data_IF_495952558236
#
_entry.id   IF_495952558236
#
_cell.length_a   1.000
_cell.length_b   1.000
_cell.length_c   1.000
_cell.angle_alpha   90.00
_cell.angle_beta   90.00
_cell.angle_gamma   90.00
#
_symmetry.space_group_name_H-M   'P 1'
#
loop_
_entity.id
_entity.type
_entity.pdbx_description
1 polymer ?
#
# COMPACT_ATOMS: atom_id res chain seq x y z
N UNK A 1 2.26 -32.84 -13.07
CA UNK A 1 2.98 -32.54 -11.90
C UNK A 1 3.61 -31.50 -11.64
N UNK A 2 3.21 -30.74 -10.67
CA UNK A 2 3.45 -29.37 -10.31
C UNK A 2 5.04 -29.24 -9.91
N UNK A 3 6.25 -28.83 -10.49
CA UNK A 3 7.38 -28.86 -9.83
C UNK A 3 7.77 -28.31 -9.02
N UNK A 4 8.80 -28.49 -8.30
CA UNK A 4 9.28 -27.54 -7.07
C UNK A 4 10.81 -27.56 -6.90
N UNK A 5 10.71 -26.62 -6.40
CA UNK A 5 12.13 -25.88 -5.61
C UNK A 5 12.71 -25.79 -4.45
N UNK A 6 13.64 -26.35 -3.99
CA UNK A 6 14.03 -26.38 -2.82
C UNK A 6 14.50 -24.58 -2.45
N UNK A 7 13.59 -24.09 -1.50
CA UNK A 7 14.62 -22.67 -1.04
C UNK A 7 15.10 -23.27 0.75
N UNK A 8 15.75 -22.62 1.03
CA UNK A 8 16.39 -22.43 2.80
C UNK A 8 16.19 -21.13 3.31
N UNK A 9 15.67 -21.19 4.36
CA UNK A 9 16.29 -20.02 5.73
C UNK A 9 16.98 -20.62 6.77
N UNK A 10 17.01 -19.47 7.71
CA UNK A 10 17.89 -19.95 9.32
C UNK A 10 16.70 -21.14 9.66
N UNK A 11 15.68 -21.52 9.52
CA UNK A 11 14.34 -22.45 10.07
C UNK A 11 14.75 -24.16 9.30
N UNK A 12 15.42 -23.97 7.86
CA UNK A 12 15.88 -25.21 7.29
C UNK A 12 14.88 -25.31 5.83
N UNK A 13 14.91 -26.03 4.85
CA UNK A 13 14.73 -26.44 4.18
C UNK A 13 12.40 -26.38 3.46
N UNK A 14 12.55 -25.92 2.28
CA UNK A 14 11.01 -26.09 2.37
C UNK A 14 11.19 -26.21 0.73
N UNK A 15 10.15 -26.56 0.13
CA UNK A 15 9.80 -27.08 -0.80
C UNK A 15 8.65 -25.52 -1.20
N UNK A 16 9.24 -25.06 -2.63
CA UNK A 16 8.48 -23.82 -3.23
C UNK A 16 7.90 -24.22 -4.80
N UNK A 17 7.05 -24.20 -5.27
CA UNK A 17 6.41 -23.94 -6.63
C UNK A 17 7.45 -23.69 -7.54
N UNK A 18 8.17 -24.10 -8.50
CA UNK A 18 9.20 -24.04 -9.59
C UNK A 18 8.68 -22.82 -9.88
N UNK A 19 7.64 -22.44 -10.07
CA UNK A 19 7.22 -21.90 -11.58
C UNK A 19 6.78 -20.04 -10.31
N UNK A 20 6.31 -20.62 -8.85
CA UNK A 20 6.39 -19.23 -8.05
C UNK A 20 8.01 -18.28 -8.25
N UNK A 21 7.17 -16.87 -8.16
CA UNK A 21 7.80 -15.71 -7.72
C UNK A 21 8.26 -15.70 -5.88
N UNK A 22 7.09 -15.87 -5.27
CA UNK A 22 7.45 -15.98 -3.77
C UNK A 22 8.54 -17.08 -3.30
N UNK A 23 9.70 -17.29 -2.49
CA UNK A 23 10.23 -17.44 -1.90
C UNK A 23 9.72 -18.59 -0.55
N UNK A 24 10.43 -19.10 0.45
CA UNK A 24 10.35 -19.55 1.26
C UNK A 24 9.75 -19.25 2.55
N UNK A 25 10.20 -17.82 2.68
CA UNK A 25 9.44 -17.02 4.05
C UNK A 25 8.02 -17.26 3.66
N UNK A 26 7.48 -16.59 2.08
CA UNK A 26 6.35 -16.10 1.67
C UNK A 26 5.53 -17.69 2.16
N UNK A 27 5.85 -19.00 1.70
CA UNK A 27 5.61 -19.91 1.26
C UNK A 27 4.91 -20.32 3.44
N UNK A 28 6.17 -19.99 4.24
CA UNK A 28 5.65 -20.64 5.62
C UNK A 28 5.00 -19.90 5.69
N UNK A 29 4.33 -18.52 5.34
CA UNK A 29 3.70 -17.63 5.99
C UNK A 29 2.39 -18.38 5.46
N UNK A 30 1.87 -18.69 4.38
CA UNK A 30 0.88 -19.13 3.66
C UNK A 30 0.44 -20.58 4.18
N UNK A 31 1.06 -21.03 5.02
CA UNK A 31 0.98 -22.17 5.59
C UNK A 31 0.86 -22.06 7.22
N UNK A 32 1.06 -21.34 7.77
CA UNK A 32 1.11 -20.50 9.27
C UNK A 32 -0.13 -19.86 9.53
N UNK A 33 -0.54 -18.37 8.40
CA UNK A 33 -1.73 -17.72 8.39
C UNK A 33 -2.54 -17.97 7.42
N UNK A 34 -3.48 -18.91 7.80
CA UNK A 34 -4.73 -19.04 7.23
C UNK A 34 -5.98 -18.37 8.15
N UNK A 35 -6.10 -17.08 8.21
CA UNK A 35 -6.88 -16.83 9.34
C UNK A 35 -8.02 -15.65 8.65
N UNK A 36 -8.17 -14.94 7.56
CA UNK A 36 -9.11 -14.23 7.26
C UNK A 36 -9.58 -15.13 5.11
N UNK A 37 -8.64 -15.77 4.50
CA UNK A 37 -8.80 -16.08 4.00
C UNK A 37 -8.76 -15.03 2.45
N UNK A 38 -8.10 -13.79 2.77
CA UNK A 38 -7.94 -12.65 1.99
C UNK A 38 -6.86 -12.57 1.81
N UNK A 39 -6.18 -12.50 0.84
CA UNK A 39 -4.72 -12.22 0.25
C UNK A 39 -4.67 -10.76 -0.03
N UNK A 40 -3.20 -9.86 0.07
CA UNK A 40 -2.89 -9.31 0.01
C UNK A 40 -2.73 -8.78 -1.64
N UNK A 41 -2.58 -9.74 -2.39
CA UNK A 41 -3.23 -9.75 -4.08
C UNK A 41 -4.42 -9.37 -4.44
N UNK A 42 -5.07 -9.53 -3.75
CA UNK A 42 -6.46 -9.23 -3.88
C UNK A 42 -6.82 -7.49 -3.80
N UNK A 43 -5.76 -6.88 -3.38
CA UNK A 43 -5.59 -5.15 -3.02
C UNK A 43 -4.72 -4.79 -4.16
N UNK A 44 -4.92 -4.48 -4.95
CA UNK A 44 -3.84 -4.09 -6.28
C UNK A 44 -2.75 -3.23 -6.00
N UNK A 45 -3.64 -2.29 -5.15
CA UNK A 45 -3.20 -0.71 -4.77
C UNK A 45 -2.43 -1.00 -3.51
N UNK A 46 -2.33 -1.87 -3.29
CA UNK A 46 -1.24 -1.93 -2.49
C UNK A 46 0.06 -2.94 -2.71
N UNK A 47 -0.18 -3.89 -3.72
CA UNK A 47 0.89 -5.06 -4.23
C UNK A 47 1.49 -3.64 -5.58
N UNK A 48 1.03 -2.64 -5.96
CA UNK A 48 1.25 -1.39 -6.82
C UNK A 48 2.12 -0.13 -5.36
N UNK A 49 1.42 -0.54 -4.37
CA UNK A 49 2.21 0.58 -3.41
C UNK A 49 3.65 0.02 -2.87
N UNK A 50 3.71 -1.32 -2.69
CA UNK A 50 4.87 -1.78 -2.30
C UNK A 50 5.94 -1.66 -3.30
N UNK A 51 5.41 -1.53 -4.71
CA UNK A 51 6.67 -2.02 -5.66
C UNK A 51 7.22 -0.51 -6.36
N UNK A 52 6.44 0.43 -5.99
CA UNK A 52 6.92 1.75 -5.45
C UNK A 52 7.80 1.95 -4.53
N UNK A 53 7.42 1.73 -3.12
CA UNK A 53 8.52 2.13 -1.98
C UNK A 53 9.97 0.62 -2.31
N UNK A 54 9.38 0.06 -2.44
CA UNK A 54 10.88 -1.00 -3.20
C UNK A 54 11.56 -0.50 -4.43
N UNK A 55 11.28 0.28 -5.21
CA UNK A 55 11.61 0.91 -6.39
C UNK A 55 12.66 2.16 -5.26
N UNK A 56 12.07 3.21 -4.79
CA UNK A 56 12.21 4.24 -4.11
C UNK A 56 13.62 3.94 -2.98
N UNK A 57 13.65 2.77 -2.49
CA UNK A 57 14.65 2.35 -1.80
C UNK A 57 15.80 1.56 -2.28
N UNK A 58 15.62 1.21 -3.54
CA UNK A 58 16.80 0.61 -4.28
C UNK A 58 17.18 1.39 -5.07
N UNK A 59 16.64 2.18 -5.55
CA UNK A 59 17.51 3.83 -5.86
C UNK A 59 18.20 4.86 -5.06
N UNK A 60 17.35 4.53 -3.59
CA UNK A 60 18.05 5.70 -2.47
C UNK A 60 19.28 4.70 -2.18
N UNK A 61 19.39 3.45 -2.13
CA UNK A 61 20.60 2.76 -1.79
C UNK A 61 21.50 2.33 -2.88
N UNK A 62 21.14 3.08 -4.25
CA UNK A 62 22.17 3.01 -5.27
C UNK A 62 22.60 4.73 -5.37
N UNK A 63 21.94 5.46 -5.04
CA UNK A 63 22.43 7.02 -5.07
C UNK A 63 23.54 7.19 -3.79
N UNK A 64 23.39 6.15 -2.90
CA UNK A 64 24.12 6.24 -1.00
C UNK A 64 25.72 5.57 -1.29
N UNK A 65 25.37 4.55 -2.86
CA UNK A 65 27.05 3.64 -3.09
C UNK A 65 26.75 2.11 -2.90
N UNK A 66 25.49 1.87 -2.15
CA UNK A 66 25.26 0.63 -1.30
C UNK A 66 24.80 -0.51 -2.34
N UNK A 67 24.37 -0.16 -3.14
CA UNK A 67 23.41 -1.07 -3.96
C UNK A 67 24.03 -0.62 -5.61
N UNK A 68 24.80 -1.86 -6.30
CA UNK A 68 25.57 -1.91 -7.12
C UNK A 68 24.68 -1.72 -8.89
N UNK A 69 25.11 -1.08 -9.84
CA UNK A 69 24.16 -0.76 -10.83
C UNK A 69 24.13 -2.48 -11.33
N UNK A 70 24.54 -3.20 -11.53
CA UNK A 70 24.44 -4.40 -12.18
C UNK A 70 23.21 -5.53 -11.06
N UNK A 71 23.05 -4.48 -10.12
CA UNK A 71 21.65 -4.86 -9.17
C UNK A 71 20.69 -4.27 -9.18
N UNK A 72 21.06 -2.81 -9.32
CA UNK A 72 19.74 -1.55 -9.71
C UNK A 72 19.13 -1.95 -11.01
N UNK A 73 19.42 -2.08 -11.98
CA UNK A 73 18.54 -2.16 -13.17
C UNK A 73 17.65 -3.12 -12.70
N UNK A 74 17.78 -4.64 -13.19
CA UNK A 74 17.09 -5.98 -12.73
C UNK A 74 16.20 -5.82 -11.48
N UNK A 75 16.15 -5.10 -10.43
CA UNK A 75 15.99 -4.71 -9.54
C UNK A 75 14.37 -3.71 -9.49
N UNK A 76 15.13 -2.69 -10.35
CA UNK A 76 13.98 -1.35 -10.57
C UNK A 76 13.15 -1.71 -11.98
N UNK A 77 13.11 -2.91 -12.83
CA UNK A 77 12.57 -3.28 -13.79
C UNK A 77 11.60 -4.94 -13.22
N UNK A 78 12.20 -5.06 -12.38
CA UNK A 78 10.98 -6.32 -11.75
C UNK A 78 10.11 -5.08 -10.51
N UNK A 79 10.72 -4.08 -9.74
CA UNK A 79 9.77 -3.65 -9.20
C UNK A 79 8.73 -2.49 -9.92
N UNK A 80 8.84 -1.85 -11.02
CA UNK A 80 7.91 -1.57 -12.51
C UNK A 80 7.20 -2.86 -12.63
N UNK A 81 7.47 -3.82 -13.03
CA UNK A 81 6.45 -5.16 -13.13
C UNK A 81 5.44 -5.03 -11.96
N UNK A 82 6.14 -5.48 -10.78
CA UNK A 82 5.10 -5.64 -9.59
C UNK A 82 3.91 -4.38 -9.79
N UNK A 83 4.34 -2.83 -9.87
CA UNK A 83 3.95 -1.33 -10.03
C UNK A 83 2.92 -1.85 -11.03
N UNK A 84 3.07 -2.29 -12.52
CA UNK A 84 2.29 -2.47 -13.57
C UNK A 84 1.34 -4.06 -13.05
N UNK A 85 1.52 -4.41 -12.06
CA UNK A 85 0.33 -5.66 -11.62
C UNK A 85 0.22 -6.99 -11.98
N UNK A 86 1.74 -7.25 -13.19
CA UNK A 86 1.98 -8.81 -13.15
C UNK A 86 2.34 -9.68 -12.55
N UNK A 87 2.44 -9.41 -11.29
CA UNK A 87 2.42 -10.43 -9.93
C UNK A 87 1.72 -10.19 -8.57
N UNK A 88 0.33 -9.42 -9.17
CA UNK A 88 -0.58 -9.30 -8.20
C UNK A 88 -1.00 -11.01 -7.65
N UNK A 89 -0.96 -11.68 -8.21
CA UNK A 89 -1.04 -13.41 -7.84
C UNK A 89 -0.11 -13.83 -7.34
N UNK A 90 0.99 -13.35 -6.87
CA UNK A 90 2.32 -13.68 -6.40
C UNK A 90 2.56 -13.20 -4.66
N UNK A 91 1.34 -12.32 -4.57
CA UNK A 91 1.44 -11.85 -3.35
C UNK A 91 -0.08 -12.74 -2.36
N UNK A 92 0.46 -13.73 -1.98
CA UNK A 92 -0.90 -14.89 -1.48
C UNK A 92 -0.92 -14.94 -0.03
N UNK A 93 -0.07 -13.87 1.00
CA UNK A 93 0.08 -13.55 2.19
C UNK A 93 -1.42 -13.16 3.10
N UNK A 94 -2.02 -14.04 3.81
CA UNK A 94 -3.85 -13.16 4.42
C UNK A 94 -2.83 -12.14 5.04
N UNK A 95 -4.26 -11.37 4.88
CA UNK A 95 -4.36 -10.19 5.58
C UNK A 95 -4.01 -9.73 6.66
N UNK A 96 -4.35 -11.05 7.39
CA UNK A 96 -3.66 -10.60 9.05
C UNK A 96 -2.69 -11.56 8.79
N UNK A 97 -1.61 -11.42 9.30
CA UNK A 97 -0.70 -12.17 9.40
C UNK A 97 0.29 -11.74 10.90
N UNK A 98 1.37 -12.81 11.33
CA UNK A 98 2.49 -12.36 12.15
C UNK A 98 3.20 -11.11 12.02
N UNK A 99 3.47 -10.80 12.95
CA UNK A 99 4.04 -9.28 13.43
C UNK A 99 3.33 -8.12 12.58
N UNK A 100 4.38 -6.77 12.23
CA UNK A 100 4.07 -5.57 11.51
C UNK A 100 3.97 -5.44 10.23
N UNK A 101 3.45 -6.98 9.67
CA UNK A 101 3.63 -7.25 8.22
C UNK A 101 4.96 -7.72 7.48
N UNK A 102 5.10 -8.34 8.54
CA UNK A 102 6.76 -9.29 8.00
C UNK A 102 6.37 -10.01 6.82
N UNK A 103 5.63 -10.78 7.02
CA UNK A 103 5.46 -12.23 5.94
C UNK A 103 4.84 -11.17 4.64
N UNK A 104 4.25 -10.12 4.13
CA UNK A 104 3.88 -9.49 3.37
C UNK A 104 5.36 -8.31 2.68
N UNK A 105 6.15 -8.28 3.94
CA UNK A 105 7.31 -7.35 3.52
C UNK A 105 8.07 -8.85 2.75
N UNK A 106 8.54 -9.64 2.94
CA UNK A 106 9.15 -10.49 2.66
C UNK A 106 8.61 -11.39 1.37
N UNK A 107 7.36 -11.14 0.81
CA UNK A 107 6.35 -11.73 -0.25
C UNK A 107 6.98 -10.45 -0.94
N UNK A 108 6.99 -9.04 -0.92
CA UNK A 108 7.77 -8.30 -1.84
C UNK A 108 9.11 -8.93 -2.32
N UNK A 109 10.23 -9.05 -1.16
CA UNK A 109 11.26 -8.79 -1.45
C UNK A 109 11.78 -10.18 -2.12
N UNK A 110 10.98 -11.19 -1.78
CA UNK A 110 10.99 -12.35 -2.50
C UNK A 110 10.69 -12.77 -3.76
N UNK A 111 9.81 -11.78 -4.37
CA UNK A 111 8.72 -11.50 -5.42
C UNK A 111 10.07 -10.93 -6.39
N UNK A 112 10.44 -10.15 -5.87
CA UNK A 112 11.03 -8.66 -6.86
C UNK A 112 12.79 -9.53 -6.91
N UNK A 113 12.93 -10.43 -6.07
CA UNK A 113 14.95 -10.76 -6.30
C UNK A 113 14.30 -12.04 -7.25
N UNK A 114 13.43 -12.85 -6.91
CA UNK A 114 13.27 -13.98 -8.27
C UNK A 114 13.11 -13.47 -9.61
N UNK A 115 12.42 -12.24 -9.51
CA UNK A 115 12.37 -11.77 -10.76
C UNK A 115 13.70 -11.02 -11.52
N UNK A 116 14.19 -10.40 -10.48
CA UNK A 116 15.60 -10.03 -10.80
C UNK A 116 16.31 -10.87 -11.34
N UNK A 117 16.49 -12.11 -10.87
CA UNK A 117 17.30 -13.24 -11.24
C UNK A 117 16.86 -13.73 -12.54
N UNK A 118 16.03 -13.48 -12.61
CA UNK A 118 15.51 -14.55 -14.07
C UNK A 118 15.93 -13.02 -14.83
N UNK A 119 15.78 -11.56 -14.92
CA UNK A 119 16.27 -10.89 -15.76
C UNK A 119 18.01 -10.83 -15.67
N UNK A 120 18.17 -11.29 -14.91
CA UNK A 120 19.93 -11.52 -15.01
C UNK A 120 20.32 -12.87 -15.33
N UNK A 121 19.38 -13.88 -16.24
CA UNK A 121 20.00 -15.32 -16.31
C UNK A 121 20.19 -16.66 -15.44
N UNK A 122 19.47 -16.23 -14.22
CA UNK A 122 19.99 -16.72 -13.05
C UNK A 122 18.08 -17.69 -12.86
N UNK A 123 18.65 -18.97 -11.70
CA UNK A 123 17.30 -19.58 -11.42
C UNK A 123 16.73 -19.07 -10.14
N UNK A 124 15.74 -18.85 -10.27
CA UNK A 124 14.98 -18.69 -9.31
C UNK A 124 15.55 -19.22 -7.87
N UNK A 125 15.57 -18.33 -7.11
CA UNK A 125 16.01 -18.87 -5.59
C UNK A 125 17.80 -18.93 -5.82
N UNK A 126 18.33 -18.34 -6.46
CA UNK A 126 19.52 -18.42 -6.22
C UNK A 126 20.65 -17.14 -5.87
N UNK A 127 19.97 -16.86 -4.78
CA UNK A 127 20.04 -15.77 -3.77
C UNK A 127 21.41 -15.38 -3.64
N UNK A 128 22.65 -15.71 -3.79
CA UNK A 128 23.70 -15.58 -3.26
C UNK A 128 24.12 -14.25 -4.74
N UNK A 129 23.40 -14.28 -6.08
CA UNK A 129 23.61 -13.04 -7.12
C UNK A 129 22.14 -12.16 -6.44
N UNK A 130 21.44 -12.07 -6.09
CA UNK A 130 20.35 -11.02 -5.60
C UNK A 130 18.85 -11.60 -4.48
N UNK A 131 19.95 -11.27 -3.27
CA UNK A 131 19.13 -12.04 -1.99
C UNK A 131 17.70 -10.82 -2.15
N UNK A 132 16.98 -11.81 -1.57
CA UNK A 132 15.65 -11.18 -0.70
C UNK A 132 15.82 -9.88 0.40
N UNK A 133 17.01 -10.22 1.01
CA UNK A 133 17.19 -9.00 2.63
C UNK A 133 18.21 -8.23 2.87
N UNK A 134 19.58 -8.77 1.70
CA UNK A 134 20.49 -8.28 1.54
C UNK A 134 20.99 -6.70 0.20
N UNK A 135 19.98 -7.33 -0.51
CA UNK A 135 19.50 -6.30 -1.70
C UNK A 135 18.17 -5.78 -1.57
N UNK A 136 17.51 -6.49 -1.78
CA UNK A 136 16.22 -5.45 -1.91
C UNK A 136 15.63 -5.14 -1.03
N UNK A 137 15.28 -5.55 0.23
CA UNK A 137 15.89 -4.95 1.47
C UNK A 137 16.19 -4.05 2.47
N UNK A 138 17.57 -4.04 1.57
CA UNK A 138 18.71 -3.39 2.39
C UNK A 138 18.04 -2.02 2.84
N UNK A 139 18.93 -1.62 4.05
CA UNK A 139 18.66 -0.67 4.64
C UNK A 139 17.15 -0.16 5.25
N UNK A 140 15.95 -1.00 5.20
CA UNK A 140 14.92 -1.23 5.80
C UNK A 140 14.57 -1.79 6.36
N UNK A 141 13.46 -1.81 7.11
CA UNK A 141 13.06 -2.71 8.12
C UNK A 141 11.84 -2.86 7.72
N UNK A 142 11.15 -4.24 8.36
CA UNK A 142 9.58 -4.23 8.19
C UNK A 142 8.49 -3.23 8.41
N UNK A 143 9.44 -2.52 9.65
CA UNK A 143 8.67 -1.72 10.40
C UNK A 143 8.46 -0.03 10.12
N UNK A 144 9.54 -0.14 8.97
CA UNK A 144 9.05 1.49 8.05
C UNK A 144 9.01 1.22 6.92
N UNK A 145 9.14 -0.26 5.79
CA UNK A 145 8.52 -0.18 4.42
C UNK A 145 6.52 -0.58 4.41
N UNK A 146 6.77 -1.26 5.66
CA UNK A 146 5.45 -1.89 5.31
C UNK A 146 4.25 -0.96 5.92
N UNK A 147 3.92 0.20 6.74
CA UNK A 147 3.53 1.29 6.99
C UNK A 147 4.01 2.65 5.86
N UNK A 148 4.74 2.98 5.47
CA UNK A 148 4.95 3.51 3.95
C UNK A 148 3.76 3.00 3.15
N UNK A 149 3.90 1.37 2.87
CA UNK A 149 3.16 0.82 1.67
C UNK A 149 1.75 1.42 2.18
N UNK A 150 1.47 1.16 3.29
CA UNK A 150 0.29 1.01 3.39
C UNK A 150 -0.53 2.77 3.59
N UNK A 151 0.23 3.31 3.81
CA UNK A 151 0.39 5.15 3.50
C UNK A 151 0.11 5.23 2.21
N UNK A 152 0.71 4.56 1.17
CA UNK A 152 0.73 5.10 -0.20
C UNK A 152 -0.49 4.35 -0.92
N UNK A 153 -0.46 3.13 -0.54
CA UNK A 153 -2.10 2.23 -1.15
C UNK A 153 -3.27 2.97 -0.24
N UNK A 154 -3.57 3.57 0.87
CA UNK A 154 -4.72 4.76 1.26
C UNK A 154 -4.65 5.40 0.52
N UNK A 155 -3.79 6.20 0.15
CA UNK A 155 -3.51 7.69 -0.53
C UNK A 155 -4.28 6.76 -2.23
N UNK A 156 -3.69 5.83 -2.52
CA UNK A 156 -4.25 5.47 -4.04
C UNK A 156 -5.38 5.30 -4.17
N UNK A 157 -6.18 4.30 -3.22
CA UNK A 157 -7.57 4.19 -2.84
C UNK A 157 -8.38 5.29 -2.40
N UNK A 158 -8.01 6.37 -2.02
CA UNK A 158 -8.69 7.78 -1.64
C UNK A 158 -8.98 8.54 -3.10
N UNK A 159 -8.05 8.45 -3.67
CA UNK A 159 -8.16 9.17 -5.23
C UNK A 159 -9.16 8.38 -5.53
N UNK A 160 -9.62 7.04 -5.71
CA UNK A 160 -10.26 6.19 -6.05
C UNK A 160 -11.91 6.19 -5.94
N UNK A 161 -11.46 6.71 -4.25
CA UNK A 161 -13.10 6.79 -4.02
C UNK A 161 -13.85 7.92 -4.00
N UNK A 162 -12.94 8.92 -4.23
CA UNK A 162 -13.53 10.55 -4.38
C UNK A 162 -13.91 10.05 -5.82
N UNK A 163 -12.96 10.40 -6.90
CA UNK A 163 -13.98 9.48 -8.23
C UNK A 163 -15.26 8.84 -8.04
N UNK A 164 -15.69 7.82 -7.14
CA UNK A 164 -16.84 7.32 -6.97
C UNK A 164 -17.59 8.12 -6.13
N UNK A 165 -17.37 8.97 -5.07
CA UNK A 165 -18.16 9.50 -4.79
C UNK A 165 -19.04 11.08 -5.73
N UNK A 166 -17.35 11.51 -6.32
CA UNK A 166 -18.17 12.66 -7.31
C UNK A 166 -19.50 11.88 -8.32
N UNK A 167 -19.14 10.68 -8.81
CA UNK A 167 -20.40 10.30 -9.97
C UNK A 167 -21.46 10.09 -8.87
N UNK A 168 -21.48 9.86 -7.83
CA UNK A 168 -23.09 9.55 -6.56
C UNK A 168 -23.18 10.82 -6.55
N UNK A 169 -22.37 11.87 -6.00
CA UNK A 169 -22.78 13.42 -6.00
C UNK A 169 -23.82 13.80 -7.09
N UNK A 170 -23.56 13.45 -8.40
CA UNK A 170 -23.76 13.97 -9.72
C UNK A 170 -25.06 13.23 -9.81
N UNK A 171 -24.76 11.76 -9.28
CA UNK A 171 -26.55 11.15 -9.91
C UNK A 171 -27.31 11.69 -8.63
N UNK A 172 -27.29 12.05 -8.00
CA UNK A 172 -28.34 12.88 -6.55
C UNK A 172 -28.51 13.78 -7.21
N UNK A 173 -27.75 14.57 -7.54
CA UNK A 173 -28.49 16.12 -8.01
C UNK A 173 -28.96 16.29 -9.72
N UNK A 174 -28.94 15.07 -10.32
CA UNK A 174 -29.73 14.85 -11.18
C UNK A 174 -31.08 14.27 -11.17
N UNK A 175 -31.18 13.59 -9.64
CA UNK A 175 -32.15 13.25 -9.33
C UNK A 175 -33.04 14.11 -8.85
N UNK A 176 -32.08 15.20 -7.93
CA UNK A 176 -32.61 16.26 -7.88
C UNK A 176 -33.17 17.09 -8.26
N UNK A 177 -33.35 17.47 -9.57
CA UNK A 177 -33.57 18.16 -11.12
C UNK A 177 -34.82 17.34 -11.46
N UNK A 178 -34.83 16.30 -11.31
CA UNK A 178 -35.93 15.23 -11.89
C UNK A 178 -37.22 15.08 -11.44
N UNK A 179 -37.05 15.21 -9.87
CA UNK A 179 -38.03 15.46 -8.84
C UNK A 179 -38.23 16.96 -8.30
N UNK A 180 -38.05 18.18 -9.14
CA UNK A 180 -38.10 19.24 -8.39
C UNK A 180 -39.58 19.58 -8.22
N UNK A 181 -40.22 19.25 -9.00
CA UNK A 181 -41.68 19.98 -8.78
C UNK A 181 -42.51 18.67 -8.19
N UNK A 182 -41.85 17.56 -7.52
CA UNK A 182 -42.58 16.50 -6.66
C UNK A 182 -42.55 16.32 -5.24
N UNK A 183 -43.74 16.91 -4.80
CA UNK A 183 -44.04 17.18 -3.73
C UNK A 183 -44.56 15.99 -2.77
N UNK A 184 -43.77 16.09 -1.37
CA UNK A 184 -43.76 15.02 -0.79
C UNK A 184 -43.79 15.62 0.66
N UNK A 185 -44.00 15.13 2.05
CA UNK A 185 -44.21 15.37 3.16
C UNK A 185 -42.68 15.07 3.99
N UNK A 186 -42.18 16.45 4.46
CA UNK A 186 -41.27 16.54 5.51
C UNK A 186 -41.93 15.91 6.45
N UNK A 187 -40.09 15.31 7.07
CA UNK A 187 -40.84 14.20 8.51
C UNK A 187 -39.84 15.01 9.30
N UNK A 188 -39.97 15.53 10.23
CA UNK A 188 -39.75 15.54 12.22
C UNK A 188 -39.68 14.56 12.91
N UNK A 189 -38.72 13.97 13.66
CA UNK A 189 -38.69 13.01 14.32
C UNK A 189 -39.77 11.93 14.39
N UNK A 190 -39.47 11.65 12.70
CA UNK A 190 -40.32 10.40 12.27
C UNK A 190 -41.68 10.58 12.32
N UNK A 191 -42.15 11.85 12.69
CA UNK A 191 -43.49 12.43 12.23
C UNK A 191 -43.85 13.55 11.05
N UNK A 192 -45.20 13.42 10.19
CA UNK A 192 -45.15 14.85 9.23
C UNK A 192 -45.57 15.81 10.25
N UNK A 193 -44.56 17.05 9.18
CA UNK A 193 -44.28 18.24 9.05
C UNK A 193 -44.56 19.32 8.17
N UNK A 194 -43.80 19.39 7.20
CA UNK A 194 -44.22 20.24 6.04
C UNK A 194 -44.58 19.72 4.93
N UNK A 195 -44.38 20.78 4.24
CA UNK A 195 -44.51 19.86 2.70
C UNK A 195 -43.05 20.37 1.87
N UNK A 196 -42.21 19.38 1.36
CA UNK A 196 -41.27 20.27 0.65
C UNK A 196 -41.36 19.33 -0.74
N UNK A 197 -40.26 19.27 -1.51
CA UNK A 197 -40.04 18.35 -3.10
C UNK A 197 -39.19 17.40 -2.65
N UNK A 198 -39.54 16.23 -3.28
CA UNK A 198 -38.46 15.19 -3.00
C UNK A 198 -37.01 15.29 -4.01
N UNK A 199 -37.03 16.32 -4.46
CA UNK A 199 -35.94 17.15 -5.30
C UNK A 199 -34.89 17.58 -4.55
N UNK A 200 -35.34 18.64 -3.14
CA UNK A 200 -34.64 18.63 -2.24
C UNK A 200 -34.08 18.38 -1.70
N UNK A 201 -34.40 17.17 -0.99
CA UNK A 201 -34.47 15.70 -0.49
C UNK A 201 -32.85 15.02 -1.36
N UNK A 202 -32.78 15.63 -2.74
CA UNK A 202 -31.58 14.39 -3.68
C UNK A 202 -31.07 15.56 -3.32
N UNK A 203 -30.84 16.83 -3.39
CA UNK A 203 -30.03 17.98 -3.18
C UNK A 203 -29.36 17.78 -1.82
N UNK A 204 -30.08 17.75 -0.88
CA UNK A 204 -29.35 17.66 0.21
C UNK A 204 -28.38 16.37 0.07
N UNK A 205 -29.36 15.03 0.01
CA UNK A 205 -27.51 14.37 -0.11
C UNK A 205 -26.10 14.52 -1.01
N UNK A 206 -26.64 15.02 -2.08
CA UNK A 206 -25.84 15.42 -3.12
C UNK A 206 -24.47 16.14 -1.72
N UNK A 207 -24.96 17.77 -1.51
CA UNK A 207 -24.69 18.49 -0.54
C UNK A 207 -23.59 18.11 0.50
N UNK A 208 -23.81 16.66 1.44
CA UNK A 208 -23.66 16.53 2.26
C UNK A 208 -22.17 15.47 1.85
N UNK A 209 -22.69 14.84 0.89
CA UNK A 209 -21.58 14.10 0.22
C UNK A 209 -19.82 15.03 -0.07
N UNK A 210 -20.50 16.08 -1.05
CA UNK A 210 -19.54 17.00 -1.34
C UNK A 210 -19.01 17.70 -0.63
N UNK A 211 -18.96 17.64 0.61
CA UNK A 211 -18.54 18.07 2.08
C UNK A 211 -17.52 17.02 2.41
N UNK A 212 -17.99 15.90 1.97
CA UNK A 212 -16.74 14.73 2.73
C UNK A 212 -15.68 14.84 1.55
N UNK A 213 -16.03 15.17 0.41
CA UNK A 213 -14.50 15.22 -0.26
C UNK A 213 -13.31 15.78 -0.03
N UNK A 214 -13.62 17.06 0.45
CA UNK A 214 -12.37 17.97 0.89
C UNK A 214 -12.01 17.25 2.00
N UNK A 215 -12.71 16.87 3.06
CA UNK A 215 -12.40 16.64 4.91
C UNK A 215 -11.83 14.99 4.46
N UNK A 216 -11.91 13.98 3.10
CA UNK A 216 -11.09 12.44 2.78
C UNK A 216 -9.56 13.27 2.30
N UNK A 217 -10.04 14.21 1.23
CA UNK A 217 -8.76 14.82 0.92
C UNK A 217 -7.65 15.40 1.75
N UNK A 218 -8.24 15.87 3.02
CA UNK A 218 -7.45 16.25 3.87
C UNK A 218 -6.28 15.62 4.89
N UNK A 219 -7.87 14.72 4.99
CA UNK A 219 -7.20 13.44 6.18
C UNK A 219 -6.23 12.49 5.59
N UNK A 220 -6.20 12.20 4.17
CA UNK A 220 -5.60 11.19 3.45
C UNK A 220 -4.20 12.17 2.76
N UNK A 221 -4.02 13.55 3.27
CA UNK A 221 -2.70 14.00 3.27
C UNK A 221 -1.43 14.05 4.68
N UNK A 222 -2.21 13.30 5.82
CA UNK A 222 -1.66 12.88 6.54
C UNK A 222 -0.67 11.60 6.76
N UNK A 223 -1.61 10.86 5.25
CA UNK A 223 -0.53 9.98 4.71
C UNK A 223 0.95 9.81 4.16
N UNK A 224 1.20 11.59 3.64
CA UNK A 224 2.17 11.84 3.31
C UNK A 224 3.46 11.89 3.82
N UNK A 225 3.52 12.00 5.59
CA UNK A 225 4.20 11.95 6.64
C UNK A 225 5.09 10.13 6.25
N UNK A 226 6.16 10.04 6.34
CA UNK A 226 6.55 8.16 6.36
C UNK A 226 7.88 8.02 7.01
N UNK A 227 7.78 7.19 7.46
CA UNK A 227 9.14 6.72 8.61
C UNK A 227 10.32 5.99 7.91
N UNK A 228 10.18 5.97 7.08
CA UNK A 228 11.13 5.39 5.82
C UNK A 228 12.57 5.58 6.40
N UNK A 229 13.73 4.70 6.27
CA UNK A 229 14.97 5.22 6.87
C UNK A 229 14.95 4.92 8.95
N UNK A 230 14.00 4.83 9.58
CA UNK A 230 13.43 4.63 10.88
C UNK A 230 14.54 3.41 11.08
N UNK A 231 14.21 2.67 10.31
CA UNK A 231 14.10 0.87 10.36
C UNK A 231 13.32 0.17 11.72
N UNK A 232 14.03 -0.84 12.68
CA UNK A 232 13.25 -1.23 13.42
C UNK A 232 12.24 -0.69 14.14
N UNK A 233 12.75 0.92 14.76
CA UNK A 233 12.06 1.41 15.98
C UNK A 233 12.44 3.24 15.71
N UNK A 234 12.67 3.22 14.43
CA UNK A 234 12.66 4.93 14.36
C UNK A 234 14.09 5.39 14.98
N UNK A 235 15.31 4.70 15.41
CA UNK A 235 16.62 4.83 15.36
C UNK A 235 17.58 5.31 14.35
N UNK A 236 16.95 4.61 13.35
CA UNK A 236 17.77 4.64 11.58
C UNK A 236 19.04 3.80 11.82
N UNK A 237 19.17 2.48 12.32
CA UNK A 237 20.12 1.74 12.42
C UNK A 237 20.34 0.41 11.25
N UNK A 238 21.13 0.76 10.96
CA UNK A 238 21.27 -0.32 9.50
C UNK A 238 20.90 0.71 8.31
N UNK A 239 20.50 1.94 8.73
CA UNK A 239 19.91 3.14 7.26
C UNK A 239 21.67 3.86 7.19
N UNK A 240 22.25 4.48 6.18
CA UNK A 240 22.94 5.78 5.98
C UNK A 240 22.52 6.37 6.36
N UNK A 241 23.57 7.55 6.65
CA UNK A 241 23.18 9.15 6.56
C UNK A 241 22.74 9.57 5.35
N UNK A 242 21.65 10.29 5.74
CA UNK A 242 20.63 11.30 4.21
C UNK A 242 19.52 9.92 3.54
N UNK A 243 19.63 8.76 4.03
CA UNK A 243 18.63 7.79 3.58
C UNK A 243 17.64 7.75 3.44
N UNK A 244 16.82 8.17 4.70
CA UNK A 244 15.60 8.69 4.97
C UNK A 244 14.57 9.66 4.40
N UNK A 245 15.62 10.90 4.25
CA UNK A 245 15.37 12.23 3.26
C UNK A 245 15.46 11.98 1.97
N UNK A 246 16.49 11.16 1.47
CA UNK A 246 16.21 10.77 0.05
C UNK A 246 15.17 9.67 -0.72
N UNK A 247 14.90 8.81 0.04
CA UNK A 247 14.04 7.73 -0.41
C UNK A 247 12.40 8.29 -0.44
N UNK A 248 12.22 9.53 0.84
CA UNK A 248 10.92 9.81 0.86
C UNK A 248 10.66 11.24 -0.62
N UNK A 249 12.06 11.75 -0.91
CA UNK A 249 12.41 12.22 -2.44
C UNK A 249 12.12 11.59 -3.20
N UNK A 250 12.80 10.30 -3.44
CA UNK A 250 12.09 9.43 -4.87
C UNK A 250 11.03 8.58 -4.70
N UNK A 251 10.64 8.51 -4.20
CA UNK A 251 9.38 8.25 -3.43
C UNK A 251 8.25 9.07 -4.10
N UNK A 252 8.35 10.36 -3.62
CA UNK A 252 7.71 11.65 -4.06
C UNK A 252 7.97 11.52 -5.44
N UNK A 253 8.87 11.36 -6.30
CA UNK A 253 9.34 11.45 -7.70
C UNK A 253 8.40 10.79 -8.26
N UNK A 254 8.82 9.19 -8.27
CA UNK A 254 7.89 8.13 -8.40
C UNK A 254 6.73 8.56 -8.62
N UNK A 255 5.76 8.92 -7.38
CA UNK A 255 4.65 8.82 -7.13
C UNK A 255 3.51 10.19 -7.58
N UNK A 256 4.22 10.87 -7.42
CA UNK A 256 4.05 12.40 -7.92
C UNK A 256 3.20 13.03 -6.99
N UNK A 257 3.07 12.25 -5.75
CA UNK A 257 2.42 12.22 -4.24
C UNK A 257 3.74 13.41 -3.23
N UNK A 258 3.57 14.33 -2.45
CA UNK A 258 4.10 15.41 -1.84
C UNK A 258 4.71 14.54 -0.55
N UNK A 259 5.51 13.46 -0.79
CA UNK A 259 6.09 12.46 0.63
C UNK A 259 7.58 12.94 1.58
N UNK A 260 7.53 13.29 2.64
CA UNK A 260 8.21 14.08 3.39
C UNK A 260 8.62 13.21 4.31
N UNK A 261 10.19 12.71 4.50
CA UNK A 261 10.40 12.26 5.95
C UNK A 261 10.07 13.40 7.20
N UNK A 262 9.13 12.27 8.22
CA UNK A 262 8.89 12.18 9.29
C UNK A 262 9.83 13.53 10.37
N UNK A 263 9.69 14.14 11.08
CA UNK A 263 10.74 15.29 11.73
C UNK A 263 11.19 13.68 12.77
N UNK A 264 10.48 13.62 13.65
CA UNK A 264 10.76 12.31 14.62
C UNK A 264 10.80 10.92 14.49
N UNK A 265 11.40 10.52 13.56
CA UNK A 265 11.55 8.91 13.13
C UNK A 265 10.84 7.86 14.43
N UNK A 266 11.69 8.19 15.37
CA UNK A 266 10.81 7.10 16.67
C UNK A 266 9.60 7.86 16.83
N UNK A 267 9.28 9.05 16.87
CA UNK A 267 7.64 9.08 17.46
C UNK A 267 6.72 8.45 16.17
N UNK A 268 7.45 8.42 14.76
CA UNK A 268 6.55 8.30 13.61
C UNK A 268 6.60 6.11 13.34
N UNK A 269 7.11 5.88 13.91
CA UNK A 269 6.87 4.27 13.95
C UNK A 269 6.02 3.41 14.95
N UNK A 270 5.60 4.00 15.93
CA UNK A 270 4.46 3.44 16.20
C UNK A 270 3.33 4.31 16.43
N UNK A 271 3.49 5.52 15.51
CA UNK A 271 2.36 6.57 15.45
C UNK A 271 1.62 5.52 14.54
N UNK A 272 -0.16 5.41 14.82
CA UNK A 272 -1.37 5.26 13.96
C UNK A 272 -2.36 6.22 14.08
N UNK A 273 -2.25 7.59 14.62
CA UNK A 273 -2.97 8.71 14.91
C UNK A 273 -3.64 8.87 13.09
N UNK A 274 -2.45 9.17 12.17
CA UNK A 274 -3.36 9.79 10.68
C UNK A 274 -4.23 8.03 10.44
N UNK A 275 -4.23 7.31 10.69
CA UNK A 275 -4.99 5.80 10.36
C UNK A 275 -6.46 6.03 11.03
N UNK A 276 -6.23 6.43 12.43
CA UNK A 276 -7.59 6.66 13.28
C UNK A 276 -8.65 7.73 12.40
N UNK A 277 -7.76 8.79 12.34
CA UNK A 277 -8.30 9.98 11.98
C UNK A 277 -8.84 9.59 10.46
N UNK A 278 -8.29 9.13 9.68
CA UNK A 278 -8.66 8.84 8.20
C UNK A 278 -10.16 7.71 8.30
N UNK A 279 -9.89 6.56 8.95
CA UNK A 279 -11.33 5.42 9.63
C UNK A 279 -11.91 6.76 10.05
N UNK A 280 -11.94 7.55 10.91
CA UNK A 280 -13.48 8.20 11.42
C UNK A 280 -14.19 8.86 10.59
N UNK A 281 -13.37 9.83 9.09
CA UNK A 281 -13.74 10.21 8.41
C UNK A 281 -14.44 9.18 7.12
N UNK A 282 -14.30 8.15 7.09
CA UNK A 282 -14.84 6.99 6.47
C UNK A 282 -16.60 6.96 6.95
N UNK A 283 -15.85 6.14 8.71
CA UNK A 283 -17.54 5.89 9.44
C UNK A 283 -18.65 6.83 9.31
N UNK A 284 -17.74 8.56 9.24
CA UNK A 284 -18.68 9.92 9.20
C UNK A 284 -19.55 9.75 7.81
N UNK A 285 -18.60 9.83 6.98
CA UNK A 285 -19.46 10.04 5.12
C UNK A 285 -20.47 8.11 4.95
N UNK A 286 -20.64 6.97 5.58
CA UNK A 286 -20.99 6.11 5.84
C UNK A 286 -22.23 6.44 6.77
N UNK A 287 -22.44 7.43 7.93
CA UNK A 287 -23.37 7.81 8.69
C UNK A 287 -24.64 8.56 8.09
#
# INVERSE_FOLDING_TARGET
MTKFRTESDLIGDLQVPADAYYGVQTQRAIENFRITGTKMGDYPAFVKAIGYVKLAAAQTNHALGLLPDTLLKPISEACKEVIAGKFDSQFLVDMIQGGAGTSVNMNANEVIANRALELMGYEKGDYLHCSPNDHVNQSQSTNDAYPTTVKLAVIMMNKTLIEKLQLLIKAFRKKGQEFADVIKMGRTQLQDAVPMTLGQEFEAFAANLEEEIARLQSNANLFLEINMGGTAIGTGLNAPKGYAKLCAENLAKLTGDAFVTAANLVEATPDTGSYVIYSSALKRMAV
#
